data_IF_129614155355
#
_entry.id   IF_129614155355
#
_cell.length_a   1.000
_cell.length_b   1.000
_cell.length_c   1.000
_cell.angle_alpha   90.00
_cell.angle_beta   90.00
_cell.angle_gamma   90.00
#
_symmetry.space_group_name_H-M   'P 1'
#
loop_
_entity.id
_entity.type
_entity.pdbx_description
1 polymer ?
#
# COMPACT_ATOMS: atom_id res chain seq x y z
N UNK A 1 -43.39 18.45 -43.30
CA UNK A 1 -43.88 16.84 -42.84
C UNK A 1 -42.41 16.27 -42.60
N UNK A 2 -41.47 16.05 -43.14
CA UNK A 2 -40.13 15.42 -42.50
C UNK A 2 -39.45 15.38 -41.45
N UNK A 3 -39.48 17.19 -41.06
CA UNK A 3 -38.51 17.22 -40.14
C UNK A 3 -39.47 16.48 -38.34
N UNK A 4 -40.71 16.59 -38.66
CA UNK A 4 -41.71 15.83 -37.11
C UNK A 4 -41.20 14.22 -37.01
N UNK A 5 -41.23 13.33 -38.40
CA UNK A 5 -40.81 12.10 -38.61
C UNK A 5 -39.05 12.24 -37.81
N UNK A 6 -38.72 12.99 -39.00
CA UNK A 6 -36.64 12.87 -37.99
C UNK A 6 -36.90 12.79 -36.86
N UNK A 7 -37.34 13.98 -35.45
CA UNK A 7 -37.97 13.99 -34.14
C UNK A 7 -38.31 13.26 -33.56
N UNK A 8 -39.08 12.59 -34.44
CA UNK A 8 -39.84 11.50 -33.62
C UNK A 8 -38.87 10.28 -33.68
N UNK A 9 -38.29 9.57 -35.21
CA UNK A 9 -36.65 8.90 -34.97
C UNK A 9 -36.01 9.22 -33.49
N UNK A 10 -35.51 10.06 -33.48
CA UNK A 10 -34.19 10.69 -32.59
C UNK A 10 -34.92 10.58 -31.43
N UNK A 11 -35.67 10.70 -30.88
CA UNK A 11 -36.54 10.70 -29.79
C UNK A 11 -37.01 8.77 -29.19
N UNK A 12 -37.43 8.15 -30.02
CA UNK A 12 -37.11 6.91 -30.00
C UNK A 12 -36.25 6.06 -30.45
N UNK A 13 -35.03 6.55 -30.76
CA UNK A 13 -33.74 5.93 -30.68
C UNK A 13 -33.13 6.45 -29.17
N UNK A 14 -33.35 7.74 -28.52
CA UNK A 14 -32.86 8.08 -27.62
C UNK A 14 -33.56 7.09 -26.20
N UNK A 15 -35.33 6.92 -26.18
CA UNK A 15 -36.00 6.41 -25.40
C UNK A 15 -35.24 4.18 -25.35
N UNK A 16 -35.08 4.36 -26.73
CA UNK A 16 -35.00 2.57 -27.17
C UNK A 16 -33.41 2.64 -26.02
N UNK A 17 -32.54 3.51 -26.35
CA UNK A 17 -31.28 3.12 -25.73
C UNK A 17 -31.70 3.29 -24.41
N UNK A 18 -32.34 4.19 -24.00
CA UNK A 18 -32.45 4.08 -22.32
C UNK A 18 -33.38 3.06 -21.82
N UNK A 19 -33.96 2.91 -22.56
CA UNK A 19 -35.54 0.88 -22.15
C UNK A 19 -34.17 -0.31 -22.94
N UNK A 20 -33.14 0.01 -23.27
CA UNK A 20 -32.28 -1.07 -22.93
C UNK A 20 -31.64 -1.43 -22.13
N UNK A 21 -31.26 0.00 -22.15
CA UNK A 21 -30.22 -0.25 -20.46
C UNK A 21 -30.67 -0.37 -19.06
N UNK A 22 -32.00 0.25 -19.05
CA UNK A 22 -32.78 -0.33 -17.80
C UNK A 22 -33.39 -1.84 -17.75
N UNK A 23 -33.22 -2.40 -19.08
CA UNK A 23 -33.94 -3.50 -19.13
C UNK A 23 -32.77 -4.74 -18.83
N UNK A 24 -31.35 -4.32 -18.98
CA UNK A 24 -30.29 -5.06 -18.98
C UNK A 24 -30.21 -5.08 -17.36
N UNK A 25 -30.19 -4.00 -16.83
CA UNK A 25 -30.30 -3.76 -15.02
C UNK A 25 -31.43 -4.24 -14.46
N UNK A 26 -32.45 -4.25 -15.26
CA UNK A 26 -33.89 -5.14 -14.78
C UNK A 26 -33.67 -7.06 -14.81
N UNK A 27 -32.73 -7.18 -15.63
CA UNK A 27 -32.40 -8.69 -15.71
C UNK A 27 -31.15 -8.98 -14.82
N UNK A 28 -30.87 -8.49 -14.70
CA UNK A 28 -29.15 -8.54 -14.18
C UNK A 28 -29.86 -8.67 -12.91
N UNK A 29 -30.47 -7.28 -12.06
CA UNK A 29 -31.43 -7.36 -11.04
C UNK A 29 -32.07 -9.27 -10.07
N UNK A 30 -32.79 -9.21 -11.63
CA UNK A 30 -33.79 -10.24 -11.62
C UNK A 30 -32.54 -11.59 -11.41
N UNK A 31 -31.88 -11.57 -11.94
CA UNK A 31 -30.70 -13.03 -11.66
C UNK A 31 -30.31 -12.50 -10.41
N UNK A 32 -29.79 -11.88 -9.84
CA UNK A 32 -28.92 -11.70 -8.59
C UNK A 32 -30.17 -11.91 -7.41
N UNK A 33 -31.62 -11.50 -7.71
CA UNK A 33 -32.58 -11.74 -6.52
C UNK A 33 -32.58 -14.07 -6.66
N UNK A 34 -32.66 -13.96 -8.14
CA UNK A 34 -33.26 -15.69 -8.56
C UNK A 34 -31.97 -16.47 -7.97
N UNK A 35 -30.67 -15.88 -7.77
CA UNK A 35 -29.32 -16.90 -6.97
C UNK A 35 -29.59 -16.79 -5.85
N UNK A 36 -29.99 -15.37 -5.36
CA UNK A 36 -29.71 -14.92 -4.03
C UNK A 36 -31.16 -15.75 -3.21
N UNK A 37 -31.87 -15.72 -3.83
CA UNK A 37 -33.08 -16.84 -3.07
C UNK A 37 -32.25 -18.02 -2.36
N UNK A 38 -32.07 -19.01 -3.48
CA UNK A 38 -31.19 -20.04 -2.94
C UNK A 38 -30.16 -20.23 -2.17
N UNK A 39 -29.07 -18.73 -2.18
CA UNK A 39 -27.86 -18.76 -0.93
C UNK A 39 -28.81 -17.69 0.22
N UNK A 40 -29.73 -17.38 0.40
CA UNK A 40 -30.61 -17.10 1.22
C UNK A 40 -31.19 -18.14 2.14
N UNK A 41 -31.74 -19.15 1.50
CA UNK A 41 -32.34 -20.40 1.90
C UNK A 41 -31.31 -21.32 2.14
N UNK A 42 -30.12 -21.27 1.92
CA UNK A 42 -28.96 -22.09 2.29
C UNK A 42 -28.45 -21.52 3.38
N UNK A 43 -28.19 -20.26 3.62
CA UNK A 43 -27.47 -19.35 4.94
C UNK A 43 -28.97 -19.80 6.21
N UNK A 44 -30.28 -19.72 5.77
CA UNK A 44 -31.08 -19.77 6.70
C UNK A 44 -31.04 -21.56 7.43
N UNK A 45 -30.84 -22.59 6.70
CA UNK A 45 -30.75 -23.91 6.69
C UNK A 45 -29.37 -24.27 7.35
N UNK A 46 -28.71 -23.64 6.98
CA UNK A 46 -27.37 -23.87 7.15
C UNK A 46 -26.74 -23.53 8.91
N UNK A 47 -27.84 -21.90 9.31
CA UNK A 47 -27.85 -21.36 10.65
C UNK A 47 -28.66 -22.23 11.34
N UNK A 48 -29.76 -22.88 11.00
CA UNK A 48 -30.55 -23.99 11.21
C UNK A 48 -29.45 -24.99 12.25
N UNK A 49 -28.70 -26.02 10.84
CA UNK A 49 -28.04 -26.72 11.60
C UNK A 49 -26.79 -26.48 12.19
N UNK A 50 -26.10 -25.43 12.63
CA UNK A 50 -25.51 -24.86 13.18
C UNK A 50 -25.79 -24.28 14.50
N UNK A 51 -27.25 -23.77 14.68
CA UNK A 51 -27.76 -23.26 15.93
C UNK A 51 -28.56 -24.56 16.30
N UNK A 52 -28.18 -25.85 15.57
CA UNK A 52 -28.03 -27.29 16.34
C UNK A 52 -27.01 -27.66 17.43
N UNK A 53 -25.97 -27.23 16.40
CA UNK A 53 -24.50 -27.15 17.16
C UNK A 53 -24.05 -26.19 18.54
N UNK A 54 -24.36 -25.47 18.01
CA UNK A 54 -24.33 -24.09 19.42
C UNK A 54 -25.83 -24.61 19.84
N UNK A 55 -25.26 -25.32 20.68
CA UNK A 55 -25.92 -26.11 21.97
C UNK A 55 -26.65 -24.96 22.87
N UNK A 56 -28.08 -24.33 23.01
CA UNK A 56 -28.93 -24.70 24.20
C UNK A 56 -28.37 -22.34 24.16
N UNK A 57 -27.79 -22.01 23.81
CA UNK A 57 -27.76 -20.48 24.15
C UNK A 57 -28.27 -19.59 23.23
N UNK A 58 -28.42 -20.15 21.93
CA UNK A 58 -28.94 -19.48 21.03
C UNK A 58 -30.25 -19.77 20.27
N UNK A 59 -31.36 -19.09 20.86
CA UNK A 59 -32.98 -19.34 20.06
C UNK A 59 -33.17 -18.84 19.20
N UNK A 60 -34.36 -19.33 17.90
CA UNK A 60 -34.73 -18.58 17.30
C UNK A 60 -35.55 -17.06 17.57
N UNK A 61 -35.99 -17.60 19.34
CA UNK A 61 -36.83 -15.92 20.15
C UNK A 61 -35.53 -15.10 20.18
N UNK A 62 -34.60 -15.83 20.10
CA UNK A 62 -33.55 -14.23 20.36
C UNK A 62 -33.17 -13.42 19.36
N UNK A 63 -33.02 -14.01 18.13
CA UNK A 63 -32.75 -13.36 16.96
C UNK A 63 -33.91 -12.44 16.58
N UNK A 64 -35.40 -12.95 17.26
CA UNK A 64 -36.94 -11.99 16.54
C UNK A 64 -36.73 -11.10 17.83
N UNK A 65 -36.27 -11.43 19.12
CA UNK A 65 -35.83 -10.27 20.28
C UNK A 65 -35.03 -9.00 19.63
N UNK A 66 -33.94 -9.33 18.88
CA UNK A 66 -32.74 -8.46 18.47
C UNK A 66 -33.36 -7.75 17.39
N UNK A 67 -33.96 -8.59 16.60
CA UNK A 67 -34.63 -7.65 15.48
C UNK A 67 -36.10 -6.94 16.13
N UNK A 68 -36.78 -7.43 16.87
CA UNK A 68 -37.86 -6.19 17.91
C UNK A 68 -36.75 -5.37 18.51
N UNK A 69 -35.73 -5.29 19.38
CA UNK A 69 -35.15 -4.08 19.69
C UNK A 69 -34.24 -3.33 19.05
N UNK A 70 -34.08 -4.21 18.05
CA UNK A 70 -33.31 -3.24 17.15
C UNK A 70 -34.27 -2.09 16.42
N UNK A 71 -35.27 -2.68 15.96
CA UNK A 71 -36.87 -2.03 15.69
C UNK A 71 -36.99 -1.32 16.67
N UNK A 72 -37.03 -1.62 17.89
CA UNK A 72 -37.84 -0.64 19.34
C UNK A 72 -36.94 0.09 19.67
N UNK A 73 -35.50 0.08 19.45
CA UNK A 73 -34.80 1.20 20.05
C UNK A 73 -34.02 2.03 18.88
N UNK A 74 -34.79 2.49 18.10
CA UNK A 74 -34.57 3.31 17.14
C UNK A 74 -33.70 4.81 17.09
N UNK A 75 -33.04 4.88 18.76
CA UNK A 75 -31.77 5.68 18.85
C UNK A 75 -31.04 4.76 18.77
N UNK A 76 -31.09 3.79 18.77
CA UNK A 76 -29.30 3.29 18.74
C UNK A 76 -29.04 3.11 17.10
N UNK A 77 -30.37 3.04 16.11
CA UNK A 77 -29.92 3.33 14.85
C UNK A 77 -29.48 4.42 14.49
N UNK A 78 -30.44 5.39 14.95
CA UNK A 78 -29.99 7.03 14.68
C UNK A 78 -28.64 7.74 15.01
N UNK A 79 -28.23 6.92 16.23
CA UNK A 79 -27.06 7.19 17.02
C UNK A 79 -25.90 6.34 15.60
N UNK A 80 -25.93 5.47 15.01
CA UNK A 80 -25.34 4.79 13.80
C UNK A 80 -25.31 5.59 13.10
N UNK A 81 -26.26 5.94 12.20
CA UNK A 81 -26.64 7.02 11.52
C UNK A 81 -26.12 8.24 11.63
N UNK A 82 -26.16 8.72 12.36
CA UNK A 82 -24.88 10.22 13.28
C UNK A 82 -23.83 9.66 12.83
N UNK A 83 -22.98 8.89 13.35
CA UNK A 83 -21.59 7.94 13.66
C UNK A 83 -21.16 7.67 11.95
N UNK A 84 -21.85 7.29 11.00
CA UNK A 84 -21.80 6.98 9.57
C UNK A 84 -22.04 8.65 8.76
N UNK A 85 -22.51 9.40 9.55
CA UNK A 85 -22.60 11.04 8.75
C UNK A 85 -21.62 11.61 9.13
N UNK A 86 -20.94 11.37 10.14
CA UNK A 86 -19.31 11.72 11.03
C UNK A 86 -18.24 11.49 9.85
N UNK A 87 -18.28 10.28 9.74
CA UNK A 87 -17.42 9.85 9.51
C UNK A 87 -17.23 9.78 7.69
N UNK A 88 -18.78 9.92 7.10
CA UNK A 88 -18.57 10.58 5.56
C UNK A 88 -18.31 12.24 5.34
N UNK A 89 -18.75 13.35 6.90
CA UNK A 89 -17.85 14.22 6.72
C UNK A 89 -16.67 13.98 6.82
N UNK A 90 -15.87 13.50 7.86
CA UNK A 90 -14.45 13.64 7.41
C UNK A 90 -13.73 12.91 6.07
N UNK A 91 -14.42 12.07 5.67
CA UNK A 91 -14.17 11.30 4.13
C UNK A 91 -13.70 12.51 3.63
N UNK A 92 -15.10 13.20 3.39
CA UNK A 92 -15.32 14.55 2.46
C UNK A 92 -14.09 15.55 2.55
N UNK A 93 -14.18 15.82 3.83
CA UNK A 93 -12.76 16.61 4.29
C UNK A 93 -11.02 16.42 4.19
N UNK A 94 -11.33 15.03 3.89
CA UNK A 94 -10.52 14.39 3.98
C UNK A 94 -9.95 14.33 2.62
N UNK A 95 -10.69 14.17 1.75
CA UNK A 95 -10.64 14.19 0.65
C UNK A 95 -10.15 15.60 -0.14
N UNK A 96 -10.68 16.74 0.05
CA UNK A 96 -10.59 18.28 0.06
C UNK A 96 -9.00 18.42 0.64
N UNK A 97 -8.81 18.32 1.42
CA UNK A 97 -7.50 18.29 2.30
C UNK A 97 -6.27 17.36 1.70
N UNK A 98 -7.16 16.40 1.24
CA UNK A 98 -5.71 15.78 0.48
C UNK A 98 -5.30 15.93 -0.77
N UNK A 99 -6.05 16.85 -1.60
CA UNK A 99 -5.24 17.32 -2.70
C UNK A 99 -4.54 18.44 -2.17
N UNK A 100 -4.42 19.07 -1.51
CA UNK A 100 -3.38 20.05 -0.70
C UNK A 100 -2.34 19.30 -0.02
N UNK A 101 -2.21 18.24 0.43
CA UNK A 101 -1.47 17.78 0.91
C UNK A 101 -0.59 16.86 0.21
N UNK A 102 -1.05 16.47 -1.14
CA UNK A 102 -0.52 15.57 -2.08
C UNK A 102 0.26 16.47 -2.89
N UNK A 103 -0.25 17.75 -3.66
CA UNK A 103 0.84 18.94 -3.74
C UNK A 103 1.93 19.02 -3.01
N UNK A 104 1.67 19.40 -1.99
CA UNK A 104 3.07 19.72 -1.11
C UNK A 104 3.72 18.46 -0.73
N UNK A 105 3.37 17.49 -0.88
CA UNK A 105 4.79 16.18 -1.05
C UNK A 105 4.87 15.44 -2.34
N UNK A 106 4.31 16.02 -3.30
CA UNK A 106 4.71 16.49 -4.33
C UNK A 106 5.93 17.31 -4.71
N UNK A 107 5.56 18.42 -4.37
CA UNK A 107 6.69 19.66 -4.77
C UNK A 107 7.77 19.45 -4.02
N UNK A 108 7.70 18.77 -2.88
CA UNK A 108 9.03 18.13 -1.71
C UNK A 108 9.79 17.11 -2.60
N UNK A 109 8.84 16.09 -3.25
CA UNK A 109 9.63 15.07 -3.68
C UNK A 109 10.26 15.59 -5.70
N UNK A 110 9.78 16.96 -5.97
CA UNK A 110 10.18 17.67 -7.17
C UNK A 110 11.67 17.96 -7.07
N UNK A 111 11.46 18.79 -5.36
CA UNK A 111 12.54 19.23 -4.96
C UNK A 111 14.00 18.75 -4.84
N UNK A 112 13.66 17.66 -3.93
CA UNK A 112 14.28 16.02 -3.75
C UNK A 112 15.13 15.74 -5.07
N UNK A 113 14.63 16.04 -6.64
CA UNK A 113 14.35 14.88 -7.52
C UNK A 113 15.46 16.04 -8.35
N UNK A 114 15.13 17.60 -8.03
CA UNK A 114 16.03 18.39 -8.79
C UNK A 114 17.27 18.29 -8.31
N UNK A 115 17.35 18.13 -6.90
CA UNK A 115 18.53 18.45 -5.44
C UNK A 115 19.36 16.97 -6.07
N UNK A 116 18.73 16.22 -6.68
CA UNK A 116 19.83 15.03 -6.99
C UNK A 116 19.43 13.89 -5.65
N UNK A 117 18.67 13.93 -4.72
CA UNK A 117 18.31 12.76 -3.73
C UNK A 117 18.19 12.02 -4.28
N UNK A 118 17.00 11.29 -4.93
CA UNK A 118 16.31 10.23 -6.15
C UNK A 118 18.09 9.82 -6.84
N UNK A 119 18.16 10.40 -7.61
CA UNK A 119 19.61 10.07 -8.16
C UNK A 119 20.88 9.24 -7.24
N UNK A 120 21.47 9.62 -6.11
CA UNK A 120 22.04 9.13 -4.97
C UNK A 120 21.35 8.16 -4.23
N UNK A 121 19.74 8.28 -4.21
CA UNK A 121 19.66 7.12 -3.14
C UNK A 121 19.10 5.95 -4.09
N UNK A 122 18.95 6.03 -5.35
CA UNK A 122 19.21 4.79 -6.88
C UNK A 122 20.48 4.74 -6.60
N UNK A 123 21.60 4.92 -6.54
CA UNK A 123 22.98 4.62 -6.87
C UNK A 123 23.21 3.94 -6.20
N UNK A 124 22.95 4.50 -4.44
CA UNK A 124 23.18 3.64 -3.33
C UNK A 124 22.56 2.41 -3.13
N UNK A 125 20.94 2.23 -3.43
CA UNK A 125 20.79 1.13 -3.41
C UNK A 125 21.08 0.25 -4.51
N UNK A 126 21.17 0.39 -5.65
CA UNK A 126 22.29 -0.55 -6.43
C UNK A 126 23.80 -1.09 -6.06
N UNK A 127 24.12 -0.51 -5.67
CA UNK A 127 25.48 -0.39 -4.50
C UNK A 127 24.91 -1.64 -3.48
N UNK A 128 24.72 -0.75 -2.73
CA UNK A 128 23.59 -2.26 -1.45
C UNK A 128 23.69 -3.70 -2.26
N UNK A 129 22.72 -3.36 -3.12
CA UNK A 129 21.52 -4.67 -4.08
C UNK A 129 23.12 -5.54 -4.60
N UNK A 130 24.41 -5.30 -5.07
CA UNK A 130 25.43 -5.62 -5.69
C UNK A 130 26.12 -6.59 -4.25
N UNK A 131 26.59 -5.20 -3.48
CA UNK A 131 27.17 -5.94 -1.96
C UNK A 131 26.04 -7.52 -1.62
N UNK A 132 24.82 -7.10 -1.88
CA UNK A 132 24.14 -8.33 -1.06
C UNK A 132 23.47 -9.42 -1.92
N UNK A 133 23.78 -9.19 -3.24
CA UNK A 133 23.93 -10.19 -4.17
C UNK A 133 25.43 -11.46 -4.05
N UNK A 134 26.44 -10.42 -3.82
CA UNK A 134 27.85 -11.16 -4.21
C UNK A 134 28.28 -11.63 -2.69
N UNK A 135 27.92 -11.15 -1.91
CA UNK A 135 28.68 -11.68 -0.26
C UNK A 135 27.32 -11.72 0.55
N UNK A 136 27.72 -12.69 1.41
CA UNK A 136 26.79 -13.54 2.24
C UNK A 136 26.13 -12.25 3.36
N UNK A 137 25.23 -12.30 4.06
CA UNK A 137 24.63 -11.30 5.15
C UNK A 137 25.73 -11.08 6.14
N UNK A 138 26.30 -12.72 6.43
CA UNK A 138 27.07 -12.38 7.86
C UNK A 138 28.93 -11.69 7.49
N UNK A 139 29.02 -11.49 6.16
CA UNK A 139 30.33 -10.75 5.50
C UNK A 139 30.21 -9.39 5.80
N UNK A 140 28.88 -9.34 5.37
CA UNK A 140 28.35 -7.60 5.46
C UNK A 140 28.36 -7.02 6.82
N UNK A 141 27.90 -8.28 7.78
CA UNK A 141 27.48 -7.74 9.02
C UNK A 141 29.28 -7.53 10.03
N UNK A 142 30.39 -8.52 9.09
CA UNK A 142 31.43 -8.47 9.95
C UNK A 142 31.70 -7.30 9.18
N UNK A 143 31.78 -6.89 7.93
CA UNK A 143 32.38 -5.28 7.19
C UNK A 143 32.06 -4.57 8.47
N UNK A 144 30.79 -4.11 8.60
CA UNK A 144 30.37 -2.91 8.99
C UNK A 144 30.81 -2.93 10.91
N UNK A 145 31.17 -4.24 11.61
CA UNK A 145 31.57 -4.13 12.50
C UNK A 145 33.05 -3.67 12.45
N UNK A 146 33.57 -4.04 11.70
CA UNK A 146 35.22 -3.78 11.41
C UNK A 146 35.45 -2.41 11.32
N UNK A 147 34.40 -1.73 10.22
CA UNK A 147 34.54 -0.16 10.10
C UNK A 147 34.19 0.21 11.38
N UNK A 148 33.04 0.06 12.29
CA UNK A 148 32.96 0.76 13.32
C UNK A 148 33.80 0.65 14.30
N UNK A 149 34.57 -0.25 14.48
CA UNK A 149 35.99 -0.42 15.45
C UNK A 149 37.12 0.15 14.81
N UNK A 150 37.01 0.76 13.50
CA UNK A 150 38.30 1.32 12.65
C UNK A 150 38.01 2.52 12.90
N UNK A 151 36.53 3.31 13.02
CA UNK A 151 36.24 4.45 13.41
C UNK A 151 36.79 4.74 14.71
N UNK A 152 36.33 3.90 15.43
CA UNK A 152 36.70 4.55 17.04
C UNK A 152 38.25 4.10 17.77
N UNK A 153 38.71 3.41 16.79
CA UNK A 153 40.03 4.09 16.69
C UNK A 153 40.74 5.24 16.24
N UNK A 154 41.13 6.12 17.39
CA UNK A 154 41.99 7.13 17.04
C UNK A 154 42.98 7.73 15.98
N UNK A 155 43.19 8.28 14.89
CA UNK A 155 44.67 8.14 13.96
C UNK A 155 45.80 8.51 14.98
N UNK A 156 46.91 8.25 15.31
CA UNK A 156 47.77 8.16 15.93
C UNK A 156 48.39 9.75 15.28
N UNK A 157 48.66 10.53 16.38
CA UNK A 157 48.55 12.12 16.33
C UNK A 157 50.18 12.61 15.07
N UNK A 158 51.07 11.72 15.34
CA UNK A 158 51.74 11.56 14.40
C UNK A 158 52.46 10.33 13.27
N UNK A 159 51.74 10.46 11.91
CA UNK A 159 52.79 9.37 11.37
C UNK A 159 53.61 9.82 10.45
N UNK A 160 55.43 8.67 11.21
CA UNK A 160 56.22 9.10 10.54
C UNK A 160 56.33 8.00 9.22
N UNK A 161 56.98 9.15 8.13
CA UNK A 161 57.38 8.32 6.97
C UNK A 161 58.21 6.95 6.97
N UNK A 162 58.71 6.60 8.08
CA UNK A 162 59.71 5.23 8.39
C UNK A 162 58.91 4.81 9.04
N UNK A 163 57.87 5.04 9.89
CA UNK A 163 56.66 4.23 10.18
C UNK A 163 55.86 3.71 9.32
N UNK A 164 55.70 4.28 8.42
CA UNK A 164 54.68 4.41 7.34
C UNK A 164 55.18 2.96 6.27
N UNK A 165 56.35 3.63 6.23
CA UNK A 165 57.50 2.35 5.12
C UNK A 165 57.45 0.86 5.88
N UNK A 166 57.81 0.61 6.96
CA UNK A 166 57.59 -0.59 7.96
C UNK A 166 56.75 -0.86 8.16
N UNK A 167 55.17 -0.12 8.20
CA UNK A 167 53.98 -0.56 8.12
C UNK A 167 53.52 -1.19 6.80
N UNK A 168 54.37 -0.49 5.75
CA UNK A 168 54.06 -1.73 4.30
C UNK A 168 54.92 -2.99 4.24
N UNK A 169 55.62 -3.42 5.24
CA UNK A 169 56.16 -4.66 5.39
C UNK A 169 54.81 -5.68 5.61
N UNK A 170 53.76 -5.23 6.11
CA UNK A 170 52.99 -6.03 6.39
C UNK A 170 51.98 -6.54 5.18
N UNK A 171 51.55 -7.81 5.08
CA UNK A 171 50.94 -8.04 4.00
C UNK A 171 49.42 -7.99 3.85
N UNK A 172 49.17 -7.13 4.92
CA UNK A 172 47.21 -6.70 4.88
C UNK A 172 47.53 -5.32 4.47
N UNK A 173 48.82 -4.63 4.80
CA UNK A 173 48.48 -3.13 4.66
C UNK A 173 48.87 -3.39 2.65
N UNK A 174 49.91 -3.91 2.15
CA UNK A 174 50.31 -4.24 0.73
C UNK A 174 49.10 -4.72 0.02
N UNK A 175 47.98 -5.26 0.43
CA UNK A 175 46.94 -5.69 -0.47
C UNK A 175 45.40 -4.63 0.04
N UNK A 176 45.84 -3.88 0.85
CA UNK A 176 44.79 -2.71 0.56
C UNK A 176 45.29 -1.70 -0.25
N UNK A 177 46.73 -1.51 0.13
CA UNK A 177 46.91 -0.45 -0.92
C UNK A 177 46.89 -0.93 -2.88
N UNK A 178 47.40 -1.86 -2.68
CA UNK A 178 47.15 -2.44 -4.28
C UNK A 178 45.19 -2.55 -4.40
N UNK A 179 44.37 -2.60 -3.75
CA UNK A 179 43.19 -2.32 -3.60
C UNK A 179 42.96 -0.65 -4.00
N UNK A 180 43.59 -0.06 -3.14
CA UNK A 180 43.21 1.61 -3.32
C UNK A 180 43.59 1.98 -4.80
N UNK A 181 44.73 1.26 -5.27
CA UNK A 181 45.70 2.07 -6.47
C UNK A 181 44.70 1.06 -7.34
N UNK A 182 44.07 0.24 -7.67
CA UNK A 182 42.82 -0.18 -8.60
C UNK A 182 41.59 0.93 -8.42
N UNK A 183 41.43 0.98 -7.63
CA UNK A 183 39.80 1.72 -7.39
C UNK A 183 40.67 3.38 -8.01
N UNK A 184 41.36 3.59 -7.77
CA UNK A 184 41.70 5.22 -8.35
C UNK A 184 42.21 5.19 -9.83
N UNK A 185 42.48 4.02 -10.51
CA UNK A 185 42.69 3.62 -11.68
C UNK A 185 41.57 3.29 -12.28
N UNK A 186 40.50 2.82 -11.99
CA UNK A 186 38.89 2.99 -12.44
C UNK A 186 38.53 3.88 -12.09
N UNK A 187 38.41 4.84 -11.51
CA UNK A 187 37.84 6.22 -11.23
C UNK A 187 38.59 7.77 -12.20
N UNK A 188 39.72 6.92 -12.91
CA UNK A 188 40.65 7.80 -13.59
C UNK A 188 40.34 7.50 -15.00
N UNK A 189 39.71 6.84 -15.02
CA UNK A 189 39.39 6.46 -16.73
C UNK A 189 37.61 6.20 -16.87
#
# INVERSE_FOLDING_TARGET
MDNELAQINQKLDYLMAQFEAQRESQQAMRELMDDAVPIVNHVIKLSIDELAEVGNDFQLGDLLFLVKRLLRDTRLLVGLLDQLESMAELAEEGQRMGKRIFHQVTMELDRLEREGYFGFARAGIKIADRLVHDHKPEELEALGNRLAEALKTEPPKKVSLFALLKAMGDPKVRRGLYRSLNLLKAIGD
#
